data_IF_411144794364
#
_entry.id   IF_411144794364
#
_cell.length_a   1.000
_cell.length_b   1.000
_cell.length_c   1.000
_cell.angle_alpha   90.00
_cell.angle_beta   90.00
_cell.angle_gamma   90.00
#
_symmetry.space_group_name_H-M   'P 1'
#
loop_
_entity.id
_entity.type
_entity.pdbx_description
1 polymer ?
#
# COMPACT_ATOMS: atom_id res chain seq x y z
N UNK A 1 -1.10 18.79 10.90
CA UNK A 1 -0.09 17.91 11.30
C UNK A 1 0.24 17.11 10.09
N UNK A 2 1.71 16.75 9.94
CA UNK A 2 2.38 16.13 8.97
C UNK A 2 1.46 15.12 8.37
N UNK A 3 1.17 14.50 7.72
CA UNK A 3 0.15 13.45 6.91
C UNK A 3 1.27 11.95 7.81
N UNK A 4 0.92 11.52 8.56
CA UNK A 4 2.11 9.89 8.47
C UNK A 4 2.21 9.08 7.23
N UNK A 5 3.44 8.83 6.99
CA UNK A 5 3.59 7.88 5.40
C UNK A 5 4.37 6.58 5.88
N UNK A 6 3.61 5.61 4.85
CA UNK A 6 4.34 4.12 5.25
C UNK A 6 4.94 3.82 3.96
N UNK A 7 5.61 2.44 3.74
CA UNK A 7 6.13 1.89 2.66
C UNK A 7 5.01 0.79 3.12
N UNK A 8 4.12 0.40 2.10
CA UNK A 8 3.97 -1.00 1.61
C UNK A 8 5.06 -1.56 0.87
N UNK A 9 5.26 -2.72 1.69
CA UNK A 9 6.19 -3.84 0.48
C UNK A 9 5.57 -5.10 0.47
N UNK A 10 6.22 -6.31 -0.55
CA UNK A 10 5.53 -7.67 -0.27
C UNK A 10 6.71 -8.48 0.92
N UNK A 11 6.18 -9.67 1.41
CA UNK A 11 6.12 -10.09 2.57
C UNK A 11 7.45 -11.14 2.41
N UNK A 12 7.28 -11.39 0.77
CA UNK A 12 8.36 -11.97 -0.06
C UNK A 12 9.23 -11.42 -0.82
N UNK A 13 10.29 -11.86 -0.18
CA UNK A 13 11.73 -11.34 -0.79
C UNK A 13 11.92 -11.00 -2.39
N UNK A 14 12.26 -10.18 -3.25
CA UNK A 14 12.79 -10.32 -4.37
C UNK A 14 14.51 -11.08 -4.59
N UNK A 15 14.81 -10.90 -5.68
CA UNK A 15 16.11 -11.27 -5.70
C UNK A 15 16.92 -10.69 -5.24
N UNK A 16 18.19 -11.02 -4.36
CA UNK A 16 19.08 -10.17 -3.52
C UNK A 16 19.05 -9.09 -4.02
N UNK A 17 19.27 -7.86 -3.07
CA UNK A 17 19.23 -6.51 -3.32
C UNK A 17 18.05 -5.88 -4.47
N UNK A 18 17.19 -6.74 -4.41
CA UNK A 18 15.69 -6.32 -5.30
C UNK A 18 14.22 -6.54 -4.36
N UNK A 19 13.51 -5.55 -4.52
CA UNK A 19 12.07 -5.58 -3.83
C UNK A 19 11.40 -6.78 -4.10
N UNK A 20 10.57 -7.20 -3.47
CA UNK A 20 9.75 -8.68 -3.90
C UNK A 20 8.88 -7.93 -4.37
N UNK A 21 7.58 -8.64 -5.46
CA UNK A 21 6.51 -7.79 -6.05
C UNK A 21 5.73 -8.50 -5.68
N UNK A 22 4.73 -7.41 -4.91
CA UNK A 22 3.43 -7.56 -4.42
C UNK A 22 2.23 -8.10 -5.42
N UNK A 23 1.89 -7.22 -6.62
CA UNK A 23 1.42 -8.34 -7.61
C UNK A 23 1.49 -7.60 -8.87
N UNK A 24 0.62 -8.37 -9.68
CA UNK A 24 0.50 -7.08 -11.27
C UNK A 24 -0.56 -6.24 -10.61
N UNK A 25 -0.29 -4.87 -11.45
CA UNK A 25 -1.22 -3.63 -10.80
C UNK A 25 -2.85 -4.19 -11.17
N UNK A 26 -3.11 -5.02 -12.47
CA UNK A 26 -4.58 -5.29 -12.61
C UNK A 26 -4.57 -6.38 -11.48
N UNK A 27 -4.15 -7.16 -10.97
CA UNK A 27 -5.32 -7.98 -9.84
C UNK A 27 -4.61 -6.89 -8.45
N UNK A 28 -4.19 -6.12 -8.47
CA UNK A 28 -3.45 -4.85 -7.01
C UNK A 28 -5.08 -4.21 -6.98
N UNK A 29 -5.30 -3.59 -8.05
CA UNK A 29 -6.53 -2.47 -8.11
C UNK A 29 -7.58 -3.67 -8.31
N UNK A 30 -7.77 -4.76 -8.84
CA UNK A 30 -9.15 -5.49 -8.15
C UNK A 30 -9.32 -5.84 -7.13
N UNK A 31 -8.13 -5.95 -6.17
CA UNK A 31 -8.39 -6.57 -4.55
C UNK A 31 -8.63 -5.60 -4.06
N UNK A 32 -8.16 -4.18 -4.18
CA UNK A 32 -8.28 -3.37 -3.58
C UNK A 32 -9.40 -2.48 -3.42
N UNK A 33 -10.22 -2.66 -4.91
CA UNK A 33 -11.80 -2.14 -4.97
C UNK A 33 -12.11 -2.97 -4.24
N UNK A 34 -12.39 -4.20 -4.27
CA UNK A 34 -13.64 -4.85 -2.75
C UNK A 34 -13.41 -4.61 -1.68
N UNK A 35 -12.25 -3.63 -1.75
CA UNK A 35 -12.17 -3.01 0.32
C UNK A 35 -12.41 -1.78 0.45
N UNK A 36 -13.03 -0.91 -1.03
CA UNK A 36 -12.97 0.36 -0.58
C UNK A 36 -12.17 1.38 -1.20
N UNK A 37 -11.40 0.36 -1.82
CA UNK A 37 -9.98 1.84 -2.27
C UNK A 37 -9.35 1.48 -3.34
N UNK A 38 -9.46 2.48 -4.29
CA UNK A 38 -9.66 3.18 -5.79
C UNK A 38 -9.15 3.55 -6.09
N UNK A 39 -8.71 4.17 -7.78
CA UNK A 39 -8.48 5.57 -7.91
C UNK A 39 -9.88 6.28 -8.25
N UNK A 40 -9.81 7.38 -8.72
CA UNK A 40 -11.14 8.47 -8.73
C UNK A 40 -11.21 7.93 -10.54
N UNK A 41 -10.14 8.04 -10.90
CA UNK A 41 -10.17 7.60 -12.44
C UNK A 41 -9.59 6.42 -12.86
N UNK A 42 -10.00 5.42 -13.85
CA UNK A 42 -9.50 4.24 -14.47
C UNK A 42 -7.49 4.93 -15.44
N UNK A 43 -6.63 4.44 -14.31
CA UNK A 43 -5.91 4.92 -15.06
C UNK A 43 -4.75 5.41 -13.99
N UNK A 44 -5.59 6.22 -12.62
CA UNK A 44 -4.69 6.75 -12.25
C UNK A 44 -3.93 6.26 -11.48
N UNK A 45 -2.50 6.75 -10.22
CA UNK A 45 -2.03 6.05 -9.59
C UNK A 45 -2.43 6.41 -8.50
N UNK A 46 -2.84 7.46 -7.75
CA UNK A 46 -3.26 7.64 -6.73
C UNK A 46 -4.68 7.10 -6.25
N UNK A 47 -4.91 6.33 -5.12
CA UNK A 47 -6.13 5.43 -4.79
C UNK A 47 -6.59 5.85 -3.68
N UNK A 48 -7.49 5.82 -3.19
CA UNK A 48 -8.16 6.52 -2.11
C UNK A 48 -9.11 5.66 -1.44
N UNK A 49 -9.20 5.25 0.08
CA UNK A 49 -9.61 4.59 0.86
C UNK A 49 -10.10 5.32 1.96
N UNK A 50 -10.77 4.26 2.57
CA UNK A 50 -10.91 5.24 4.13
C UNK A 50 -10.24 5.23 5.24
N UNK A 51 -9.91 7.29 5.26
CA UNK A 51 -8.71 7.82 5.88
C UNK A 51 -6.89 7.08 5.66
N UNK A 52 -7.13 6.70 4.38
CA UNK A 52 -5.77 6.41 3.52
C UNK A 52 -5.81 6.93 1.97
N UNK A 53 -4.71 7.20 1.81
CA UNK A 53 -4.60 6.94 0.22
C UNK A 53 -3.26 6.47 -0.36
N UNK A 54 -2.98 5.44 -0.98
CA UNK A 54 -2.17 4.65 -1.76
C UNK A 54 -1.91 5.43 -2.76
N UNK A 55 -0.59 5.40 -2.95
CA UNK A 55 -0.12 5.97 -4.53
C UNK A 55 0.97 5.02 -5.01
N UNK A 56 0.49 4.20 -6.25
CA UNK A 56 1.64 4.05 -7.08
C UNK A 56 2.33 3.94 -7.69
N UNK A 57 3.73 3.51 -7.89
CA UNK A 57 4.52 4.48 -8.95
C UNK A 57 4.01 4.21 -10.71
N UNK A 58 4.26 5.66 -11.25
CA UNK A 58 3.38 5.43 -12.57
C UNK A 58 4.30 4.39 -13.47
N UNK A 59 3.26 3.70 -14.36
CA UNK A 59 3.51 2.12 -15.03
C UNK A 59 4.16 1.34 -14.87
N UNK A 60 5.24 1.58 -13.69
CA UNK A 60 5.60 -0.07 -12.79
C UNK A 60 4.33 -1.19 -13.03
N UNK A 61 4.93 -2.35 -13.85
CA UNK A 61 3.91 -3.38 -13.29
C UNK A 61 5.42 -4.69 -13.58
N UNK A 62 5.66 -5.88 -12.50
CA UNK A 62 4.54 -5.96 -11.02
C UNK A 62 4.88 -4.45 -10.72
N UNK A 63 3.67 -4.69 -9.30
CA UNK A 63 4.03 -3.29 -8.56
C UNK A 63 5.34 -4.16 -7.57
N UNK A 64 5.63 -3.18 -6.79
CA UNK A 64 7.19 -3.95 -6.03
C UNK A 64 6.86 -3.03 -4.23
N UNK A 65 6.31 -1.55 -4.49
CA UNK A 65 6.03 -0.88 -3.54
C UNK A 65 5.02 -0.13 -3.60
N UNK A 66 4.39 0.68 -2.73
CA UNK A 66 3.87 1.55 -2.58
C UNK A 66 3.93 2.81 -1.43
N UNK A 67 3.46 3.54 -1.76
CA UNK A 67 3.54 4.78 -1.05
C UNK A 67 1.96 4.92 -0.34
N UNK A 68 1.85 4.94 1.30
CA UNK A 68 0.59 4.86 2.08
C UNK A 68 0.70 5.95 2.72
N UNK A 69 -0.43 7.34 2.52
CA UNK A 69 -0.39 8.35 3.49
C UNK A 69 -1.63 8.09 4.22
N UNK A 70 -1.60 8.45 5.79
CA UNK A 70 -2.67 8.27 6.14
C UNK A 70 -3.32 10.19 6.31
N UNK A 71 -4.26 9.80 6.13
CA UNK A 71 -5.45 11.23 5.50
C UNK A 71 -6.29 11.44 7.34
N UNK A 72 -6.57 10.40 7.63
CA UNK A 72 -7.57 10.34 9.11
C UNK A 72 -7.14 9.89 10.19
N UNK A 73 -6.07 9.71 10.96
CA UNK A 73 -5.64 8.80 12.04
C UNK A 73 -6.85 7.99 13.28
N UNK A 74 -8.11 8.72 13.10
CA UNK A 74 -8.92 8.13 14.20
C UNK A 74 -9.71 6.41 13.25
N UNK A 75 -9.44 6.24 11.92
CA UNK A 75 -10.45 5.26 11.17
C UNK A 75 -9.07 4.42 10.55
N UNK A 76 -7.97 5.25 10.19
CA UNK A 76 -7.08 4.70 9.10
C UNK A 76 -6.46 3.03 9.90
N UNK A 77 -6.32 2.78 10.47
CA UNK A 77 -5.49 1.46 11.37
C UNK A 77 -6.00 0.44 11.37
N UNK A 78 -6.99 0.71 11.57
CA UNK A 78 -8.20 -0.44 11.60
C UNK A 78 -8.17 -0.77 9.95
N UNK A 79 -8.15 0.08 8.24
CA UNK A 79 -8.03 -0.26 7.40
C UNK A 79 -6.78 -1.17 6.95
N UNK A 80 -5.79 -0.13 7.03
CA UNK A 80 -4.21 -0.48 6.93
C UNK A 80 -4.52 -2.10 7.72
N UNK A 81 -4.37 -2.38 8.98
CA UNK A 81 -4.04 -3.33 9.09
C UNK A 81 -5.08 -4.51 8.45
N UNK A 82 -6.09 -4.41 8.42
CA UNK A 82 -7.13 -5.38 7.37
C UNK A 82 -6.64 -5.84 6.46
N UNK A 83 -6.26 -4.61 5.32
CA UNK A 83 -5.60 -4.49 4.01
C UNK A 83 -4.16 -5.61 4.30
N UNK A 84 -3.32 -5.19 4.95
CA UNK A 84 -1.80 -5.75 5.14
C UNK A 84 -2.05 -7.04 5.22
N UNK A 85 -2.91 -7.41 6.65
CA UNK A 85 -3.15 -8.96 6.80
C UNK A 85 -3.56 -10.10 5.73
N UNK A 86 -4.94 -9.31 5.41
CA UNK A 86 -5.38 -9.85 3.78
C UNK A 86 -4.41 -9.88 2.92
N UNK A 87 -4.05 -9.08 2.29
CA UNK A 87 -3.32 -9.14 1.22
C UNK A 87 -1.42 -9.12 1.86
N UNK A 88 -1.21 -9.95 2.45
CA UNK A 88 0.25 -10.15 2.83
C UNK A 88 1.05 -9.23 2.49
N UNK A 89 1.11 -7.61 3.45
CA UNK A 89 2.15 -7.00 3.06
C UNK A 89 2.67 -6.60 4.40
N UNK A 90 3.84 -6.49 3.83
CA UNK A 90 4.51 -5.90 5.35
C UNK A 90 4.52 -4.17 4.87
N UNK A 91 4.63 -3.56 6.20
CA UNK A 91 4.73 -2.01 6.31
C UNK A 91 6.18 -1.58 7.34
N UNK A 92 6.63 -0.60 6.56
CA UNK A 92 7.52 0.07 6.51
C UNK A 92 7.46 1.61 7.04
N UNK A 93 7.65 1.89 8.23
CA UNK A 93 7.89 3.73 8.35
C UNK A 93 9.29 3.98 8.26
N UNK A 94 9.57 4.73 7.26
CA UNK A 94 10.94 5.58 6.93
C UNK A 94 11.58 6.51 7.75
N UNK A 95 10.60 7.00 8.64
CA UNK A 95 10.68 7.77 9.49
C UNK A 95 11.76 7.04 10.85
N UNK A 96 11.35 5.63 11.70
CA UNK A 96 11.28 5.30 12.33
C UNK A 96 12.04 4.06 12.14
N UNK A 97 12.26 3.74 10.55
CA UNK A 97 12.96 2.22 10.40
C UNK A 97 11.95 1.04 11.40
N UNK A 98 10.68 1.28 11.42
CA UNK A 98 10.13 0.28 12.35
C UNK A 98 9.50 -0.34 11.31
N UNK A 99 9.49 -1.91 10.96
CA UNK A 99 8.82 -2.60 10.28
C UNK A 99 7.54 -3.30 11.06
N UNK A 100 6.22 -3.68 10.29
CA UNK A 100 4.98 -4.15 10.85
C UNK A 100 4.96 -5.18 9.90
N UNK A 101 4.30 -6.41 10.64
CA UNK A 101 4.21 -7.26 9.37
C UNK A 101 2.91 -8.28 10.12
N UNK A 102 0.98 -7.72 9.83
CA UNK A 102 0.37 -8.25 11.14
C UNK A 102 -0.07 -9.47 10.64
#
# INVERSE_FOLDING_TARGET
>A
MPASQLVILSRNPGKPGELGPIATRAELLRSLAVRNTAPERSGDDLLYGPGIEIQLAPGQDPVTQMLLTITDEDIAWTVILRLARELQWKLFDPYTGRELTP
#
